data_IF_036859279231
#
_entry.id   IF_036859279231
#
_cell.length_a   1.000
_cell.length_b   1.000
_cell.length_c   1.000
_cell.angle_alpha   90.00
_cell.angle_beta   90.00
_cell.angle_gamma   90.00
#
_symmetry.space_group_name_H-M   'P 1'
#
loop_
_entity.id
_entity.type
_entity.pdbx_description
1 polymer ?
#
# COMPACT_ATOMS: atom_id res chain seq x y z
N UNK A 1 8.04 -17.84 -8.61
CA UNK A 1 7.98 -17.90 -10.49
C UNK A 1 7.95 -19.51 -10.86
N UNK A 2 9.02 -19.97 -10.06
CA UNK A 2 9.43 -21.47 -10.66
C UNK A 2 8.07 -23.00 -10.60
N UNK A 3 7.09 -22.45 -9.71
CA UNK A 3 6.33 -23.30 -9.72
C UNK A 3 4.70 -23.04 -11.12
N UNK A 4 5.15 -22.26 -12.02
CA UNK A 4 4.23 -21.38 -12.61
C UNK A 4 4.50 -21.49 -14.08
N UNK A 5 5.90 -21.14 -13.88
CA UNK A 5 6.66 -20.83 -15.51
C UNK A 5 6.86 -22.01 -16.42
N UNK A 6 6.43 -23.50 -15.99
CA UNK A 6 6.15 -24.60 -16.93
C UNK A 6 4.58 -24.34 -18.41
N UNK A 7 4.50 -23.42 -18.85
CA UNK A 7 3.75 -23.17 -19.98
C UNK A 7 3.63 -21.87 -20.15
N UNK A 8 3.48 -21.85 -21.73
CA UNK A 8 4.04 -20.40 -22.17
C UNK A 8 3.27 -18.96 -22.23
N UNK A 9 1.99 -19.50 -20.73
CA UNK A 9 1.31 -18.27 -20.72
C UNK A 9 1.45 -17.71 -20.11
N UNK A 10 2.37 -18.56 -19.04
CA UNK A 10 2.97 -17.51 -17.62
C UNK A 10 3.98 -17.52 -17.84
N UNK A 11 5.17 -17.85 -18.82
CA UNK A 11 6.29 -17.16 -19.65
C UNK A 11 5.82 -15.70 -20.02
N UNK A 12 5.18 -16.00 -20.58
CA UNK A 12 4.44 -14.23 -21.25
C UNK A 12 3.93 -13.29 -20.59
N UNK A 13 3.86 -13.94 -19.42
CA UNK A 13 2.75 -13.04 -18.01
C UNK A 13 3.79 -12.47 -17.60
N UNK A 14 5.15 -13.41 -16.82
CA UNK A 14 6.79 -12.85 -16.14
C UNK A 14 6.77 -12.00 -17.01
N UNK A 15 7.10 -11.65 -18.39
CA UNK A 15 8.43 -11.04 -19.33
C UNK A 15 7.08 -9.70 -19.57
N UNK A 16 5.52 -10.00 -19.28
CA UNK A 16 4.66 -8.72 -19.54
C UNK A 16 4.81 -7.71 -18.34
N UNK A 17 5.14 -8.15 -17.36
CA UNK A 17 5.06 -7.46 -15.90
C UNK A 17 5.96 -7.04 -15.79
N UNK A 18 7.31 -7.74 -16.31
CA UNK A 18 8.63 -6.77 -16.21
C UNK A 18 8.49 -5.68 -17.04
N UNK A 19 7.94 -5.89 -18.47
CA UNK A 19 7.93 -4.46 -19.12
C UNK A 19 6.74 -3.78 -18.55
N UNK A 20 5.82 -3.51 -18.12
CA UNK A 20 5.09 -2.74 -17.71
C UNK A 20 5.82 -1.60 -16.96
N UNK A 21 6.90 -1.85 -15.94
CA UNK A 21 7.26 -1.47 -15.00
C UNK A 21 8.73 -0.67 -15.92
N UNK A 22 9.29 -1.33 -17.09
CA UNK A 22 10.00 -0.74 -17.53
C UNK A 22 10.04 0.51 -19.19
N UNK A 23 8.69 0.05 -19.85
CA UNK A 23 8.33 0.69 -20.76
C UNK A 23 7.16 1.30 -20.63
N UNK A 24 7.33 3.29 -20.64
CA UNK A 24 6.44 3.96 -20.41
C UNK A 24 4.83 3.91 -21.42
N UNK A 25 4.13 3.01 -21.71
CA UNK A 25 3.04 3.05 -22.26
C UNK A 25 1.76 3.35 -21.86
N UNK A 26 0.81 3.69 -22.51
CA UNK A 26 -0.56 4.43 -22.08
C UNK A 26 -1.54 3.04 -21.12
N UNK A 27 -0.94 1.72 -22.02
CA UNK A 27 -1.12 -0.12 -20.96
C UNK A 27 -0.78 0.20 -19.90
N UNK A 28 0.30 0.22 -19.83
CA UNK A 28 1.00 0.19 -18.64
C UNK A 28 0.67 1.35 -17.46
N UNK A 29 0.63 1.84 -17.95
CA UNK A 29 0.55 2.99 -17.18
C UNK A 29 -1.49 3.11 -16.30
N UNK A 30 -2.16 2.69 -17.13
CA UNK A 30 -3.43 2.11 -16.46
C UNK A 30 -3.54 0.89 -15.49
N UNK A 31 -2.77 0.00 -16.20
CA UNK A 31 -1.84 -1.27 -15.10
C UNK A 31 -2.16 -0.61 -13.68
N UNK A 32 -0.83 0.19 -14.10
CA UNK A 32 -0.12 1.04 -12.55
C UNK A 32 -1.60 1.38 -11.56
N UNK A 33 -1.98 2.16 -12.14
CA UNK A 33 -3.16 3.41 -11.88
C UNK A 33 -4.23 2.15 -11.70
N UNK A 34 -4.60 1.76 -11.85
CA UNK A 34 -5.64 0.26 -11.41
C UNK A 34 -5.12 -0.27 -10.34
N UNK A 35 -4.05 -0.93 -10.34
CA UNK A 35 -3.09 -1.93 -9.01
C UNK A 35 -3.02 -0.80 -7.70
N UNK A 36 -2.73 0.57 -7.99
CA UNK A 36 -2.99 1.33 -7.05
C UNK A 36 -4.25 2.02 -6.32
N UNK A 37 -4.99 2.29 -7.34
CA UNK A 37 -6.93 1.93 -6.67
C UNK A 37 -7.34 0.73 -6.31
N UNK A 38 -6.87 -0.12 -6.83
CA UNK A 38 -7.61 -1.33 -5.70
C UNK A 38 -6.82 -1.81 -4.51
N UNK A 39 -5.54 -1.41 -4.52
CA UNK A 39 -4.40 -1.34 -3.18
C UNK A 39 -5.30 -0.29 -2.23
N UNK A 40 -4.88 0.51 -2.72
CA UNK A 40 -5.79 1.96 -2.02
C UNK A 40 -7.18 1.23 -1.56
N UNK A 41 -7.99 1.05 -1.52
CA UNK A 41 -9.46 0.61 -1.53
C UNK A 41 -9.90 -0.43 -0.79
N UNK A 42 -8.48 -1.78 -1.35
CA UNK A 42 -8.67 -3.13 -0.04
C UNK A 42 -8.17 -2.56 1.41
N UNK A 43 -6.95 -1.91 1.09
CA UNK A 43 -6.42 -0.92 2.05
C UNK A 43 -7.01 -0.75 3.13
N UNK A 44 -7.96 0.24 2.51
CA UNK A 44 -9.12 0.83 3.40
C UNK A 44 -10.05 0.03 4.17
N UNK A 45 -10.40 -0.91 3.57
CA UNK A 45 -11.25 -2.42 4.01
C UNK A 45 -10.64 -3.05 5.49
N UNK A 46 -9.17 -3.07 5.14
CA UNK A 46 -8.68 -3.98 5.87
C UNK A 46 -8.37 -3.05 7.57
N UNK A 47 -7.94 -1.71 7.24
CA UNK A 47 -7.26 -1.02 8.02
C UNK A 47 -8.95 -0.90 8.92
N UNK A 48 -9.99 -0.39 8.19
CA UNK A 48 -11.08 0.06 8.26
C UNK A 48 -11.71 -0.40 9.66
N UNK A 49 -11.57 -2.10 9.33
CA UNK A 49 -12.36 -3.28 10.02
C UNK A 49 -10.72 -3.46 11.18
N UNK A 50 -9.55 -3.33 11.31
CA UNK A 50 -8.45 -3.45 12.10
C UNK A 50 -8.39 -2.16 13.21
N UNK A 51 -8.99 -1.06 12.75
CA UNK A 51 -9.45 -0.03 13.94
C UNK A 51 -10.35 0.07 14.65
N UNK A 52 -11.40 -0.74 13.91
CA UNK A 52 -12.65 -1.44 14.70
C UNK A 52 -12.49 -2.68 16.37
N UNK A 53 -11.65 -2.93 15.30
CA UNK A 53 -11.47 -4.35 16.55
C UNK A 53 -9.99 -4.23 16.75
N UNK A 54 -8.58 -4.04 16.71
CA UNK A 54 -8.12 -4.02 17.16
C UNK A 54 -6.87 -3.12 17.45
N UNK A 55 -7.04 -2.27 17.11
CA UNK A 55 -6.82 -0.85 17.52
C UNK A 55 -6.92 -0.26 18.87
N UNK A 56 -5.26 -0.26 19.88
CA UNK A 56 -5.53 0.41 21.11
C UNK A 56 -6.00 1.70 21.50
N UNK A 57 -6.02 2.61 20.75
CA UNK A 57 -6.38 4.00 19.76
C UNK A 57 -7.87 4.26 20.01
N UNK A 58 -8.65 3.12 19.68
CA UNK A 58 -10.21 3.03 19.96
C UNK A 58 -10.94 2.11 20.78
N UNK A 59 -10.64 2.61 22.00
CA UNK A 59 -11.06 1.60 23.09
C UNK A 59 -12.14 1.80 22.62
N UNK A 60 -13.76 2.46 22.66
CA UNK A 60 -14.64 2.72 22.30
C UNK A 60 -15.44 1.92 21.19
N UNK A 61 -14.39 0.79 20.47
CA UNK A 61 -14.90 0.28 18.95
C UNK A 61 -15.92 1.21 18.25
N UNK A 62 -15.10 1.92 18.09
CA UNK A 62 -16.45 2.99 17.38
C UNK A 62 -15.64 2.93 15.91
N UNK A 63 -16.78 2.96 14.26
CA UNK A 63 -16.29 2.90 13.10
C UNK A 63 -15.44 4.79 12.64
N UNK A 64 -14.58 4.20 12.73
CA UNK A 64 -13.70 5.36 12.37
C UNK A 64 -13.16 5.60 10.94
N UNK A 65 -13.08 6.15 9.98
CA UNK A 65 -12.66 6.39 8.35
C UNK A 65 -10.75 6.07 8.80
N UNK A 66 -10.13 5.58 8.25
CA UNK A 66 -8.74 5.35 8.43
C UNK A 66 -8.32 6.40 7.68
N UNK A 67 -6.67 6.78 8.15
CA UNK A 67 -5.61 7.39 7.50
C UNK A 67 -6.74 8.77 7.63
N UNK A 68 -6.12 9.47 6.43
CA UNK A 68 -5.75 11.39 6.11
C UNK A 68 -7.46 11.63 5.32
N UNK A 69 -7.49 10.67 4.19
CA UNK A 69 -8.54 11.19 3.19
C UNK A 69 -9.89 10.88 4.04
N UNK A 70 -10.69 11.72 3.05
CA UNK A 70 -11.99 11.64 3.57
C UNK A 70 -12.99 10.21 3.13
N UNK A 71 -12.42 10.16 1.65
CA UNK A 71 -13.26 8.84 1.17
C UNK A 71 -12.47 7.44 1.48
N UNK A 72 -13.01 6.22 0.89
CA UNK A 72 -12.67 5.10 1.16
C UNK A 72 -11.08 4.52 0.47
N UNK A 73 -10.11 4.73 0.78
CA UNK A 73 -8.54 5.07 0.02
C UNK A 73 -7.61 4.70 1.11
N UNK A 74 -6.45 4.77 0.83
CA UNK A 74 -5.46 4.67 1.76
C UNK A 74 -4.15 4.47 0.62
N UNK A 75 -3.51 5.47 0.20
CA UNK A 75 -2.60 5.91 -0.59
C UNK A 75 -1.02 4.88 -0.39
N UNK A 76 -1.05 4.50 1.70
CA UNK A 76 -0.12 3.79 1.20
C UNK A 76 -0.13 2.41 1.00
N UNK A 77 -1.15 1.57 1.10
CA UNK A 77 -1.77 -0.04 0.58
C UNK A 77 -1.78 0.67 -1.11
N UNK A 78 -2.29 1.23 -1.34
CA UNK A 78 -2.02 1.72 -3.44
C UNK A 78 -0.90 1.15 -3.71
N UNK A 79 0.24 2.34 -3.26
CA UNK A 79 1.78 2.13 -3.41
C UNK A 79 2.60 0.60 -2.75
N UNK A 80 1.47 0.37 -2.36
CA UNK A 80 2.44 -1.03 -1.47
C UNK A 80 1.75 -1.98 -2.49
N UNK A 81 1.09 -2.09 -3.30
CA UNK A 81 0.45 -2.95 -4.04
C UNK A 81 0.96 -2.80 -5.74
N UNK A 82 1.10 -1.54 -5.87
CA UNK A 82 2.12 -1.73 -7.00
C UNK A 82 3.92 -2.20 -6.93
N UNK A 83 4.42 -1.72 -5.84
CA UNK A 83 5.48 -2.44 -5.18
C UNK A 83 5.40 -3.96 -5.09
N UNK A 84 4.53 -4.07 -4.82
CA UNK A 84 4.86 -5.81 -4.08
C UNK A 84 4.13 -6.71 -6.03
N UNK A 85 3.82 -5.79 -6.47
CA UNK A 85 3.53 -6.83 -8.23
C UNK A 85 5.18 -6.20 -8.74
N UNK A 86 5.45 -5.14 -8.99
CA UNK A 86 6.27 -4.91 -9.67
C UNK A 86 7.81 -6.03 -8.96
N UNK A 87 8.34 -5.97 -7.59
CA UNK A 87 9.49 -6.60 -7.56
C UNK A 87 8.97 -7.77 -7.22
N UNK A 88 7.71 -8.94 -7.06
CA UNK A 88 7.00 -10.39 -7.33
C UNK A 88 7.28 -10.32 -9.10
N UNK A 89 7.47 -9.32 -9.68
CA UNK A 89 7.40 -9.46 -11.35
C UNK A 89 8.92 -9.65 -11.78
N UNK A 90 10.29 -9.42 -10.95
CA UNK A 90 11.51 -9.36 -11.20
C UNK A 90 11.73 -11.23 -10.75
N UNK A 91 12.35 -11.41 -11.76
CA UNK A 91 13.34 -12.76 -12.27
C UNK A 91 14.49 -12.30 -11.65
N UNK A 92 14.93 -13.13 -10.55
CA UNK A 92 16.48 -13.18 -10.17
C UNK A 92 17.11 -14.08 -10.86
N UNK A 93 17.63 -13.64 -11.89
CA UNK A 93 18.30 -14.58 -12.71
C UNK A 93 19.33 -15.37 -12.11
N UNK A 94 20.28 -14.90 -11.16
CA UNK A 94 21.03 -15.69 -10.25
C UNK A 94 20.54 -16.92 -9.12
N UNK A 95 19.50 -16.67 -9.49
CA UNK A 95 18.80 -17.89 -8.11
C UNK A 95 17.68 -19.23 -9.21
N UNK A 96 17.61 -19.33 -10.04
CA UNK A 96 17.34 -19.44 -11.33
C UNK A 96 17.37 -21.05 -11.07
N UNK A 97 18.37 -21.55 -10.35
CA UNK A 97 18.59 -23.12 -9.85
C UNK A 97 17.98 -23.52 -8.61
N UNK A 98 18.05 -22.11 -7.94
CA UNK A 98 17.06 -22.40 -6.91
C UNK A 98 15.95 -21.98 -6.15
N UNK A 99 14.69 -22.11 -6.65
CA UNK A 99 13.41 -21.51 -6.90
C UNK A 99 12.96 -21.22 -5.30
N UNK A 100 12.87 -22.22 -4.24
CA UNK A 100 12.97 -21.93 -2.62
C UNK A 100 12.96 -20.78 -1.83
N UNK A 101 14.73 -20.61 -2.95
CA UNK A 101 15.39 -19.96 -2.13
C UNK A 101 15.09 -18.44 -3.18
N UNK A 102 14.84 -18.24 -4.28
CA UNK A 102 14.29 -16.92 -4.99
C UNK A 102 13.00 -16.58 -4.42
N UNK A 103 12.26 -17.69 -4.09
CA UNK A 103 10.91 -17.38 -2.90
C UNK A 103 11.26 -16.51 -2.09
N UNK A 104 11.81 -17.07 -1.07
CA UNK A 104 12.26 -16.34 0.35
C UNK A 104 13.11 -14.97 -0.20
N UNK A 105 14.12 -14.70 -0.93
CA UNK A 105 14.49 -13.56 -1.15
C UNK A 105 13.89 -12.50 -1.56
N UNK A 106 12.86 -13.04 -2.87
CA UNK A 106 11.94 -12.18 -2.94
C UNK A 106 10.87 -11.47 -1.89
N UNK A 107 10.46 -12.48 -1.22
CA UNK A 107 9.31 -12.23 -0.06
C UNK A 107 10.11 -10.96 1.32
N UNK A 108 11.59 -11.33 1.01
CA UNK A 108 12.45 -10.88 2.00
C UNK A 108 12.43 -9.12 1.52
N UNK A 109 12.92 -9.27 0.13
CA UNK A 109 12.52 -7.70 -0.54
C UNK A 109 11.32 -7.23 -0.65
N UNK A 110 10.41 -7.66 -1.10
CA UNK A 110 9.30 -7.41 -0.24
C UNK A 110 8.81 -6.72 0.90
N UNK A 111 8.98 -7.38 1.67
CA UNK A 111 8.86 -6.94 3.11
C UNK A 111 9.68 -5.56 3.73
N UNK A 112 10.91 -5.82 3.01
CA UNK A 112 11.93 -4.83 3.61
C UNK A 112 11.43 -3.55 2.77
N UNK A 113 11.06 -3.50 1.12
CA UNK A 113 10.37 -2.80 0.51
C UNK A 113 9.33 -1.68 0.88
N UNK A 114 8.35 -2.60 1.66
CA UNK A 114 6.50 -2.54 2.45
C UNK A 114 7.01 -1.40 3.93
N UNK A 115 8.10 -1.83 4.63
CA UNK A 115 8.42 -1.21 6.32
C UNK A 115 9.18 0.27 5.71
N UNK A 116 10.11 0.34 4.22
CA UNK A 116 10.45 1.26 3.69
C UNK A 116 9.55 2.34 3.58
N UNK A 117 8.50 1.86 2.89
CA UNK A 117 7.47 2.81 2.30
C UNK A 117 6.73 3.37 3.67
N UNK A 118 6.24 2.63 4.67
CA UNK A 118 5.93 2.97 5.77
C UNK A 118 6.56 3.73 6.19
N UNK A 119 7.51 3.73 6.60
CA UNK A 119 9.00 4.79 7.12
C UNK A 119 8.97 6.03 7.18
N UNK A 120 9.38 6.02 5.34
CA UNK A 120 8.85 7.55 4.56
C UNK A 120 7.17 8.24 4.56
N UNK A 121 6.05 7.90 4.81
CA UNK A 121 5.16 8.14 5.35
C UNK A 121 4.86 8.48 6.26
N UNK A 122 5.61 7.56 7.48
CA UNK A 122 5.74 8.11 8.68
C UNK A 122 6.37 9.46 8.62
N UNK A 123 7.73 9.89 8.12
CA UNK A 123 8.31 11.12 8.12
C UNK A 123 7.83 12.02 7.25
N UNK A 124 6.97 11.97 6.51
CA UNK A 124 6.10 13.01 5.97
C UNK A 124 5.50 13.36 7.14
N UNK A 125 4.63 12.56 7.47
CA UNK A 125 3.48 13.28 8.32
C UNK A 125 3.63 13.35 9.98
N UNK A 126 4.69 12.77 10.25
CA UNK A 126 4.77 12.94 11.75
C UNK A 126 5.83 13.84 12.07
N UNK A 127 6.94 13.79 11.10
CA UNK A 127 7.79 14.89 11.08
C UNK A 127 7.87 16.10 10.20
N UNK A 128 6.99 16.15 9.01
CA UNK A 128 6.37 17.12 8.53
C UNK A 128 5.53 17.98 8.82
N UNK A 129 4.53 17.13 9.35
CA UNK A 129 3.52 17.84 9.98
C UNK A 129 2.95 17.86 11.02
N UNK A 130 3.70 17.38 12.51
CA UNK A 130 3.10 17.09 13.49
C UNK A 130 1.72 16.52 13.80
N UNK A 131 1.39 15.69 12.79
CA UNK A 131 0.62 14.46 12.78
C UNK A 131 0.50 13.11 12.44
N UNK A 132 0.30 12.49 13.76
CA UNK A 132 0.55 10.68 14.24
C UNK A 132 -0.56 10.17 13.41
N UNK A 133 -0.44 9.56 12.20
CA UNK A 133 -1.24 8.38 11.76
C UNK A 133 -1.59 7.71 12.38
N UNK A 134 -0.33 6.66 12.68
CA UNK A 134 -0.24 6.15 13.65
C UNK A 134 0.75 5.97 15.02
N UNK A 135 0.51 5.35 16.02
CA UNK A 135 1.87 5.49 16.89
C UNK A 135 2.38 3.83 17.37
N UNK A 136 3.46 3.81 17.14
CA UNK A 136 4.32 2.58 17.61
C UNK A 136 5.28 2.58 18.78
N UNK A 137 5.29 4.04 18.91
CA UNK A 137 6.27 4.44 20.27
C UNK A 137 6.10 3.37 21.94
N UNK A 138 4.61 2.80 21.85
CA UNK A 138 4.61 1.78 23.02
C UNK A 138 5.41 0.44 22.99
N UNK A 139 5.73 -0.11 21.08
CA UNK A 139 6.07 -1.27 20.57
C UNK A 139 7.72 -1.05 20.94
N UNK A 140 8.08 -2.72 21.11
CA UNK A 140 10.09 -3.10 21.69
C UNK A 140 10.08 -3.05 20.06
N UNK A 141 11.52 -2.28 20.12
CA UNK A 141 12.31 -2.07 18.98
C UNK A 141 12.07 -1.08 17.86
N UNK A 142 10.77 -0.19 18.51
CA UNK A 142 10.59 1.20 17.45
C UNK A 142 11.21 1.78 16.86
N UNK A 143 11.23 2.04 15.63
CA UNK A 143 12.21 2.91 15.32
C UNK A 143 11.60 4.24 15.36
N UNK A 144 11.70 5.46 15.79
CA UNK A 144 10.86 6.98 16.10
C UNK A 144 9.15 6.62 16.49
N UNK A 145 9.06 5.44 16.64
CA UNK A 145 7.53 5.59 16.47
C UNK A 145 6.64 5.31 15.13
N UNK A 146 7.23 4.85 14.22
CA UNK A 146 6.94 4.77 12.98
C UNK A 146 6.58 3.66 12.50
N UNK A 147 7.98 2.56 12.91
CA UNK A 147 8.24 1.21 12.44
C UNK A 147 8.48 0.46 13.59
N UNK A 148 7.85 -0.77 13.55
CA UNK A 148 8.34 -1.43 14.06
C UNK A 148 8.87 -3.17 13.71
N UNK A 149 9.30 -4.25 14.30
CA UNK A 149 9.60 -5.71 13.99
C UNK A 149 8.29 -5.81 13.83
N UNK A 150 7.31 -5.98 14.68
CA UNK A 150 6.03 -6.71 15.20
C UNK A 150 5.46 -6.04 13.79
N UNK A 151 5.09 -4.91 13.02
CA UNK A 151 4.30 -4.70 12.22
C UNK A 151 5.43 -4.76 10.59
N UNK A 152 6.79 -4.96 10.72
CA UNK A 152 7.44 -5.57 9.51
C UNK A 152 7.10 -6.87 9.35
N UNK A 153 6.99 -7.67 10.56
CA UNK A 153 6.46 -8.93 10.13
C UNK A 153 4.96 -9.21 9.76
N UNK A 154 4.08 -8.33 10.10
CA UNK A 154 3.02 -8.44 9.22
C UNK A 154 3.26 -8.23 7.53
N UNK A 155 3.71 -7.19 7.57
CA UNK A 155 4.17 -6.95 6.35
C UNK A 155 4.90 -7.75 5.40
N UNK A 156 5.63 -9.29 5.80
CA UNK A 156 6.27 -10.10 5.75
C UNK A 156 4.88 -11.52 5.35
N UNK A 157 4.05 -11.12 6.48
CA UNK A 157 2.95 -12.59 5.53
C UNK A 157 1.94 -11.79 4.65
N UNK A 158 1.89 -10.20 4.89
CA UNK A 158 1.30 -9.85 3.58
C UNK A 158 2.05 -10.01 2.09
N UNK A 159 3.33 -9.91 2.47
CA UNK A 159 3.93 -9.96 0.75
C UNK A 159 4.01 -11.57 0.43
N UNK A 160 3.70 -12.58 1.39
CA UNK A 160 3.84 -14.08 1.75
C UNK A 160 2.56 -14.32 0.54
N UNK A 161 1.39 -14.09 1.34
CA UNK A 161 -0.08 -14.35 1.03
C UNK A 161 -0.23 -13.23 -1.19
N UNK A 162 0.05 -12.20 -0.84
CA UNK A 162 0.85 -11.40 -2.26
C UNK A 162 1.12 -12.52 -3.25
N UNK A 163 2.86 -12.73 -2.91
CA UNK A 163 3.70 -13.41 -3.91
C UNK A 163 2.90 -15.13 -4.14
N UNK A 164 2.56 -15.80 -2.88
CA UNK A 164 2.06 -17.23 -3.15
C UNK A 164 0.56 -17.31 -3.82
N UNK A 165 -0.12 -16.84 -3.18
CA UNK A 165 -1.65 -16.89 -3.18
C UNK A 165 -2.12 -15.43 -4.34
N UNK A 166 -1.94 -14.62 -4.64
CA UNK A 166 -2.56 -13.70 -5.19
C UNK A 166 -1.36 -13.27 -6.54
N UNK A 167 -0.42 -13.20 -6.71
CA UNK A 167 0.31 -12.53 -7.69
C UNK A 167 0.00 -13.45 -8.81
N UNK A 168 -0.28 -14.58 -8.79
CA UNK A 168 0.37 -15.88 -9.42
C UNK A 168 -1.38 -15.56 -10.68
N UNK A 169 -2.92 -15.18 -9.55
CA UNK A 169 -3.91 -15.39 -9.76
C UNK A 169 -4.25 -14.19 -10.42
N UNK A 170 -3.42 -12.88 -10.60
CA UNK A 170 -3.95 -11.67 -11.31
C UNK A 170 -3.31 -11.02 -12.29
N UNK A 171 -2.06 -11.95 -12.19
CA UNK A 171 -1.35 -11.61 -13.68
C UNK A 171 -2.32 -11.46 -15.58
N UNK A 172 -3.63 -12.78 -15.29
CA UNK A 172 -4.01 -12.99 -16.53
C UNK A 172 -4.84 -11.61 -16.47
N UNK A 173 -5.48 -11.30 -15.14
CA UNK A 173 -6.55 -9.93 -15.47
C UNK A 173 -5.69 -8.73 -15.92
N UNK A 174 -4.30 -8.58 -15.06
CA UNK A 174 -3.83 -7.38 -15.36
C UNK A 174 -3.48 -7.44 -16.78
N UNK A 175 -2.91 -8.32 -17.69
CA UNK A 175 -2.74 -8.65 -19.20
C UNK A 175 -4.44 -8.49 -19.88
N UNK A 176 -5.42 -8.85 -19.25
CA UNK A 176 -6.46 -8.68 -19.81
C UNK A 176 -7.02 -6.83 -20.11
N UNK A 177 -6.56 -6.35 -19.03
CA UNK A 177 -6.74 -5.19 -18.86
C UNK A 177 -5.67 -3.91 -19.38
N UNK A 178 -4.92 -4.60 -19.46
CA UNK A 178 -4.15 -3.60 -20.70
C UNK A 178 -4.61 -3.62 -21.99
N UNK A 179 -5.19 -4.60 -22.29
CA UNK A 179 -6.08 -4.82 -23.91
C UNK A 179 -7.06 -3.77 -23.88
N UNK A 180 -7.49 -3.53 -22.83
CA UNK A 180 -9.33 -2.75 -22.68
C UNK A 180 -9.54 -1.59 -22.34
N UNK A 181 -8.58 -0.62 -22.70
CA UNK A 181 -8.18 0.37 -22.73
C UNK A 181 -9.81 1.40 -22.14
N UNK A 182 -11.05 0.64 -22.83
CA UNK A 182 -12.18 1.56 -22.55
C UNK A 182 -12.65 1.29 -21.10
N UNK A 183 -11.67 0.60 -20.07
CA UNK A 183 -11.44 0.39 -18.51
C UNK A 183 -10.76 2.29 -17.89
N UNK A 184 -10.24 2.74 -18.68
CA UNK A 184 -9.46 4.09 -18.50
C UNK A 184 -10.47 5.17 -18.01
N UNK A 185 -11.85 5.07 -18.65
CA UNK A 185 -12.85 5.67 -18.56
C UNK A 185 -13.35 5.82 -16.59
N UNK A 186 -13.13 4.32 -16.07
CA UNK A 186 -13.86 4.32 -15.24
C UNK A 186 -12.56 4.20 -13.79
N UNK A 187 -11.51 4.25 -14.35
CA UNK A 187 -10.19 4.22 -13.56
C UNK A 187 -9.91 6.19 -13.50
N UNK A 188 -10.15 6.89 -14.35
CA UNK A 188 -10.18 7.96 -14.41
C UNK A 188 -11.22 8.72 -13.77
N UNK A 189 -12.48 8.53 -13.95
CA UNK A 189 -13.36 8.23 -12.67
C UNK A 189 -12.99 8.47 -11.16
N UNK A 190 -12.80 7.14 -10.98
CA UNK A 190 -12.01 7.04 -9.69
C UNK A 190 -10.73 8.43 -9.43
N UNK A 191 -9.77 8.64 -10.35
CA UNK A 191 -9.06 9.37 -9.77
C UNK A 191 -9.57 10.67 -9.93
N UNK A 192 -10.41 10.97 -10.79
CA UNK A 192 -11.27 12.50 -10.48
C UNK A 192 -11.76 13.11 -8.85
N UNK A 193 -12.33 11.88 -8.47
CA UNK A 193 -12.61 11.70 -6.94
C UNK A 193 -11.32 11.62 -6.29
N UNK A 194 -10.49 11.00 -6.27
CA UNK A 194 -9.62 11.13 -5.31
C UNK A 194 -9.07 12.19 -5.49
N UNK A 195 -8.70 12.91 -6.64
CA UNK A 195 -7.65 13.71 -6.87
C UNK A 195 -8.78 15.10 -6.07
N UNK A 196 -9.75 15.22 -6.07
CA UNK A 196 -10.45 16.08 -5.39
C UNK A 196 -10.70 15.59 -3.68
N UNK A 197 -10.35 14.67 -3.33
CA UNK A 197 -10.42 14.12 -2.10
C UNK A 197 -9.05 14.76 -1.71
N UNK A 198 -8.07 14.19 -2.49
CA UNK A 198 -6.55 14.32 -2.04
C UNK A 198 -6.38 15.93 -1.42
N UNK A 199 -6.87 16.91 -2.26
CA UNK A 199 -6.81 18.49 -2.52
C UNK A 199 -7.25 18.66 -1.40
N UNK A 200 -9.10 18.34 -0.93
CA UNK A 200 -9.60 18.90 0.47
C UNK A 200 -8.90 18.23 1.71
N UNK A 201 -8.64 17.00 1.30
CA UNK A 201 -7.94 16.42 2.72
C UNK A 201 -6.55 16.76 3.33
N UNK A 202 -6.04 17.59 2.26
CA UNK A 202 -4.66 18.17 2.67
C UNK A 202 -4.63 19.40 3.07
N UNK A 203 -6.02 20.43 2.58
CA UNK A 203 -6.43 21.26 3.30
C UNK A 203 -6.57 21.51 4.50
N UNK A 204 -7.59 20.61 4.74
CA UNK A 204 -7.72 20.29 5.94
C UNK A 204 -6.53 20.07 7.44
N UNK A 205 -5.40 18.94 6.71
CA UNK A 205 -4.31 18.77 7.67
C UNK A 205 -3.16 19.90 7.28
N UNK A 206 -2.95 20.84 6.56
CA UNK A 206 -2.76 22.11 6.85
C UNK A 206 -2.91 22.73 7.77
N UNK A 207 -4.61 23.08 8.04
CA UNK A 207 -5.35 23.31 8.89
C UNK A 207 -4.72 22.71 10.31
N UNK A 208 -5.01 21.08 10.75
CA UNK A 208 -4.20 21.12 11.77
C UNK A 208 -3.02 21.14 11.94
N UNK A 209 -2.09 21.24 11.31
CA UNK A 209 -0.70 21.26 11.26
C UNK A 209 -0.75 22.54 12.00
N UNK A 210 -1.41 23.70 11.06
CA UNK A 210 -1.13 25.29 12.15
C UNK A 210 -1.53 24.89 13.15
N UNK A 211 -2.73 24.59 13.74
CA UNK A 211 -2.91 24.08 14.97
C UNK A 211 -2.06 23.39 16.07
N UNK A 212 -1.56 22.42 15.50
CA UNK A 212 -0.30 21.33 15.87
C UNK A 212 0.66 22.37 16.52
N UNK A 213 1.17 23.27 15.65
CA UNK A 213 2.36 23.81 15.18
C UNK A 213 2.26 25.47 16.82
N UNK A 214 1.09 25.99 16.42
CA UNK A 214 0.18 27.27 17.49
C UNK A 214 0.23 26.44 18.83
N UNK A 215 -0.06 25.09 18.94
CA UNK A 215 -0.19 24.99 20.64
C UNK A 215 1.10 24.25 21.25
N UNK A 216 1.88 24.06 20.29
CA UNK A 216 3.21 23.05 20.12
C UNK A 216 2.71 21.49 20.53
N UNK A 217 1.74 21.02 20.18
CA UNK A 217 1.22 19.49 20.31
C UNK A 217 1.19 18.56 19.49
N UNK A 218 1.24 17.54 19.12
CA UNK A 218 1.50 16.18 18.32
C UNK A 218 -0.43 16.09 18.27
N UNK A 219 -0.81 16.06 16.95
CA UNK A 219 -1.88 15.46 16.74
C UNK A 219 -2.34 13.85 16.60
N UNK A 220 -2.74 13.14 17.47
CA UNK A 220 -3.27 11.91 16.78
C UNK A 220 -4.41 11.77 16.30
N UNK A 221 -4.76 11.53 15.02
CA UNK A 221 -5.52 11.38 13.83
C UNK A 221 -6.68 10.44 14.41
N UNK A 222 -6.34 9.11 14.48
CA UNK A 222 -7.09 8.29 15.08
C UNK A 222 -7.93 8.81 16.61
N UNK A 223 -7.41 9.37 17.60
CA UNK A 223 -7.82 9.29 18.54
C UNK A 223 -8.64 10.58 18.81
N UNK A 224 -8.78 11.54 17.73
CA UNK A 224 -9.37 12.57 17.09
C UNK A 224 -10.63 12.70 16.63
N UNK A 225 -10.50 11.67 15.83
CA UNK A 225 -11.62 11.08 15.08
C UNK A 225 -12.90 10.01 15.67
N UNK A 226 -12.26 9.10 16.26
CA UNK A 226 -12.56 8.10 17.59
C UNK A 226 -13.21 9.56 18.52
N UNK A 227 -12.73 10.53 18.84
CA UNK A 227 -13.44 11.67 19.72
C UNK A 227 -14.79 12.06 18.94
N UNK A 228 -14.43 12.63 17.81
CA UNK A 228 -15.49 13.08 17.06
C UNK A 228 -16.68 11.99 16.64
N UNK A 229 -16.89 11.26 16.07
CA UNK A 229 -18.01 9.95 16.08
C UNK A 229 -18.21 9.67 16.88
#
# INVERSE_FOLDING_TARGET
>A
CNLTCRGGILEFGCDFMSNIFRDFDLSNMLVILFLFSMGSMIGWVIEFFFRRFFSPNNPNRKWINPGFLMGPWLPLYGTGLVILCSIASIRITALDDHPVIQSIVTVLIMTAAMTVIEYIAGLIFIKGMNIKLWDYSDRPGNIQGIICPLFTFFWGVVAAIYYFFIHPHIINSLIWLAGHLTFSFFIGFFYGIFVIDLVNSFKIMTKVKKFADDYNIVVRIEELKAHIA
#
